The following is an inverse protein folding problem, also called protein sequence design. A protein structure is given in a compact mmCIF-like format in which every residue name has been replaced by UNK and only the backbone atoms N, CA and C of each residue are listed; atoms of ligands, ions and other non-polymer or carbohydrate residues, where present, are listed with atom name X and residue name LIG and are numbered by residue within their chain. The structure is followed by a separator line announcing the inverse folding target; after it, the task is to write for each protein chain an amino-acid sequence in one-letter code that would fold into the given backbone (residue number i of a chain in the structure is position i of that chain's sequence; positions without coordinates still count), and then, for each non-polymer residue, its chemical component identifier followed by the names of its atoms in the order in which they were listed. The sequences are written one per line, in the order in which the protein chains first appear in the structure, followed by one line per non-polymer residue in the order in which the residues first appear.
data_IF_757287372329
#
_entry.id   IF_757287372329
#
_cell.length_a   1.000
_cell.length_b   1.000
_cell.length_c   1.000
_cell.angle_alpha   90.00
_cell.angle_beta   90.00
_cell.angle_gamma   90.00
#
_symmetry.space_group_name_H-M   'P 1'
#
loop_
_entity.id
_entity.type
_entity.pdbx_description
1 polymer ?
#
# COMPACT_ATOMS: atom_id res chain seq x y z
N UNK A 1 4.85 -15.15 -10.96
CA UNK A 1 3.29 -15.43 -10.56
C UNK A 1 2.51 -13.77 -10.83
N UNK A 2 2.05 -13.10 -11.84
CA UNK A 2 1.57 -11.95 -12.00
C UNK A 2 0.27 -12.16 -10.94
N UNK A 3 -0.02 -10.95 -10.41
CA UNK A 3 -1.39 -10.81 -9.65
C UNK A 3 -2.27 -9.96 -10.93
N UNK A 4 -3.46 -10.42 -11.21
CA UNK A 4 -3.88 -9.43 -12.44
C UNK A 4 -4.90 -8.78 -11.63
N UNK A 5 -4.60 -8.05 -11.13
CA UNK A 5 -5.52 -6.30 -10.31
C UNK A 5 -6.80 -6.23 -11.06
N UNK A 6 -7.93 -5.85 -10.19
CA UNK A 6 -9.15 -4.95 -10.89
C UNK A 6 -8.65 -3.82 -12.10
N UNK A 7 -9.99 -3.19 -12.62
CA UNK A 7 -9.05 -1.86 -12.57
C UNK A 7 -9.67 -1.20 -11.75
N UNK A 8 -10.80 -1.07 -10.76
CA UNK A 8 -10.57 -0.15 -9.33
C UNK A 8 -9.11 -0.59 -8.87
N UNK A 9 -8.98 -1.63 -8.55
CA UNK A 9 -7.54 -1.22 -7.60
C UNK A 9 -6.61 -0.49 -8.45
N UNK A 10 -6.38 -1.15 -9.27
CA UNK A 10 -5.22 -0.50 -10.33
C UNK A 10 -5.69 0.95 -10.25
N UNK A 11 -6.93 1.88 -10.60
CA UNK A 11 -7.22 3.10 -10.73
C UNK A 11 -6.82 3.68 -8.99
N UNK A 12 -6.93 3.60 -8.26
CA UNK A 12 -6.85 3.34 -6.91
C UNK A 12 -5.66 3.95 -6.41
N UNK A 13 -4.75 2.47 -7.35
CA UNK A 13 -3.63 2.94 -6.38
C UNK A 13 -2.56 3.78 -7.26
N UNK A 14 -3.44 3.82 -8.60
CA UNK A 14 -2.39 4.94 -9.38
C UNK A 14 -3.08 6.46 -9.10
N UNK A 15 -3.97 6.54 -8.99
CA UNK A 15 -4.72 7.88 -8.44
C UNK A 15 -4.22 8.71 -7.42
N UNK A 16 -3.90 7.70 -6.26
CA UNK A 16 -3.94 7.66 -4.54
C UNK A 16 -2.45 7.88 -4.32
N UNK A 17 -1.46 6.62 -5.18
CA UNK A 17 -0.12 6.45 -4.95
C UNK A 17 -0.11 5.44 -3.45
N UNK A 18 0.41 4.36 -4.13
CA UNK A 18 0.80 3.35 -3.15
C UNK A 18 1.52 4.04 -1.54
N UNK A 19 2.09 4.96 -1.74
CA UNK A 19 2.68 5.41 -0.39
C UNK A 19 1.36 6.12 0.32
N UNK A 20 0.72 7.20 -0.62
CA UNK A 20 -0.32 7.87 0.62
C UNK A 20 -1.36 6.31 0.91
N UNK A 21 -1.29 5.78 0.49
CA UNK A 21 -2.49 4.65 1.22
C UNK A 21 -1.72 3.75 2.25
N UNK A 22 -0.57 3.90 2.35
CA UNK A 22 0.72 2.20 3.45
C UNK A 22 0.80 3.40 4.30
N UNK A 23 1.47 4.71 4.21
CA UNK A 23 2.20 5.61 5.16
C UNK A 23 1.12 6.20 6.04
N UNK A 24 -0.57 6.36 5.60
CA UNK A 24 -1.13 7.38 5.82
C UNK A 24 -0.77 9.09 6.00
N UNK A 25 0.79 9.46 5.90
CA UNK A 25 1.56 10.33 5.81
C UNK A 25 2.72 10.17 4.57
N UNK A 26 3.00 11.64 4.42
CA UNK A 26 3.83 12.46 3.16
C UNK A 26 4.97 12.90 4.06
N UNK A 27 6.20 12.24 4.09
CA UNK A 27 7.55 13.16 4.18
C UNK A 27 8.01 12.78 5.00
N UNK A 28 8.37 11.45 5.67
CA UNK A 28 8.96 10.49 6.43
C UNK A 28 8.83 9.47 5.75
N UNK A 29 10.21 9.09 5.59
CA UNK A 29 10.64 7.41 5.08
C UNK A 29 10.17 6.60 6.09
N UNK A 30 9.71 5.27 5.78
CA UNK A 30 9.37 3.87 6.30
C UNK A 30 9.03 3.02 5.16
N UNK A 31 8.60 1.80 6.07
CA UNK A 31 8.07 0.31 5.31
C UNK A 31 6.83 0.15 5.30
N UNK A 32 6.26 -0.22 4.60
CA UNK A 32 4.59 -0.95 5.26
C UNK A 32 4.77 -2.68 4.75
N UNK A 33 3.28 -3.64 5.12
CA UNK A 33 3.28 -4.90 4.69
C UNK A 33 1.71 -4.43 4.19
N UNK A 34 1.46 -5.10 3.41
CA UNK A 34 0.32 -5.73 2.33
C UNK A 34 -0.04 -6.86 2.43
N UNK A 35 -1.29 -7.22 2.90
CA UNK A 35 -1.64 -8.85 3.27
C UNK A 35 -2.57 -9.03 2.68
N UNK A 36 -2.26 -10.16 2.11
CA UNK A 36 -3.97 -10.55 0.85
C UNK A 36 -4.31 -12.18 1.75
N UNK A 37 -5.70 -11.54 1.75
CA UNK A 37 -6.16 -12.50 2.75
C UNK A 37 -7.31 -13.19 1.78
N UNK A 38 -8.16 -14.62 1.98
CA UNK A 38 -9.00 -15.28 0.85
C UNK A 38 -10.38 -14.37 1.60
N UNK A 39 -10.93 -14.91 0.94
CA UNK A 39 -12.89 -14.18 1.20
C UNK A 39 -13.14 -12.53 0.98
N UNK A 40 -13.64 -11.73 1.84
CA UNK A 40 -13.87 -10.61 1.26
C UNK A 40 -12.99 -9.86 2.48
N UNK A 41 -12.84 -8.18 1.65
CA UNK A 41 -12.31 -6.88 2.08
C UNK A 41 -12.89 -6.70 3.60
N UNK A 42 -12.34 -6.49 4.37
CA UNK A 42 -13.17 -5.76 5.82
C UNK A 42 -13.40 -4.64 5.49
N UNK A 43 -14.96 -3.98 5.88
CA UNK A 43 -15.44 -2.56 5.56
C UNK A 43 -14.89 -1.71 6.33
N UNK A 44 -14.21 -1.91 7.14
CA UNK A 44 -13.10 -0.67 7.75
C UNK A 44 -11.94 -0.92 7.72
N UNK A 45 -10.97 -0.18 8.60
CA UNK A 45 -9.39 -0.73 8.60
C UNK A 45 -9.57 -1.03 9.76
N UNK A 46 -10.44 -1.36 10.98
CA UNK A 46 -10.16 -1.56 12.38
C UNK A 46 -10.16 -3.10 12.59
N UNK A 47 -11.55 -3.38 11.41
CA UNK A 47 -12.46 -4.53 11.40
C UNK A 47 -10.89 -5.35 11.40
N UNK A 48 -11.25 -6.48 11.52
CA UNK A 48 -10.45 -7.60 11.51
C UNK A 48 -10.38 -8.90 10.22
N UNK A 49 -9.64 -8.69 9.53
CA UNK A 49 -9.33 -9.70 8.22
C UNK A 49 -10.06 -10.73 8.65
N UNK A 50 -11.43 -11.43 7.50
CA UNK A 50 -11.83 -12.38 7.49
C UNK A 50 -10.54 -13.26 6.43
N UNK A 51 -10.91 -14.48 6.71
CA UNK A 51 -10.29 -15.59 5.91
C UNK A 51 -9.08 -16.04 5.78
N UNK A 52 -8.11 -16.58 5.24
CA UNK A 52 -6.75 -17.32 5.17
C UNK A 52 -5.61 -16.44 4.58
N UNK A 53 -5.01 -15.95 5.47
CA UNK A 53 -3.59 -15.38 5.08
C UNK A 53 -2.84 -16.10 3.85
N UNK A 54 -3.01 -15.74 2.35
CA UNK A 54 -2.41 -15.93 1.23
C UNK A 54 -0.70 -15.58 0.71
N UNK A 55 -0.59 -14.25 1.03
CA UNK A 55 0.58 -14.09 1.25
C UNK A 55 0.64 -12.31 2.13
N UNK A 56 2.19 -12.49 2.43
CA UNK A 56 2.46 -10.74 3.28
C UNK A 56 3.42 -9.91 1.80
N UNK A 57 3.24 -9.57 1.43
CA UNK A 57 4.62 -8.27 0.69
C UNK A 57 4.93 -7.58 1.94
N UNK A 58 6.06 -7.78 2.13
CA UNK A 58 6.66 -6.89 3.49
C UNK A 58 7.83 -5.88 2.73
N UNK A 59 8.25 -5.12 3.61
CA UNK A 59 9.34 -4.44 3.03
C UNK A 59 9.38 -3.37 2.07
N UNK A 60 7.96 -2.72 1.51
CA UNK A 60 7.06 -2.20 0.96
C UNK A 60 8.07 -0.39 1.28
N UNK A 61 9.17 -0.48 0.71
CA UNK A 61 9.71 1.09 1.54
C UNK A 61 9.56 2.09 0.67
N UNK A 62 9.63 3.45 1.43
CA UNK A 62 9.83 4.96 0.47
C UNK A 62 10.97 5.63 0.90
N UNK A 63 11.42 6.31 0.36
CA UNK A 63 12.11 7.53 0.86
C UNK A 63 11.66 8.88 1.29
N UNK A 64 11.93 9.57 1.77
CA UNK A 64 11.36 10.74 2.35
C UNK A 64 10.81 11.87 1.25
N UNK A 65 10.35 12.42 1.33
CA UNK A 65 9.81 13.22 0.42
C UNK A 65 11.21 14.57 -0.31
N UNK A 66 11.42 14.51 -1.43
CA UNK A 66 11.95 15.03 -1.78
C UNK A 66 11.99 17.07 -1.79
N UNK A 67 12.66 17.72 -1.78
CA UNK A 67 12.87 19.20 -2.52
C UNK A 67 11.74 19.36 -3.06
N UNK A 68 11.43 18.97 -4.47
CA UNK A 68 10.38 18.70 -5.39
C UNK A 68 9.13 18.34 -5.06
N UNK A 69 8.89 17.81 -3.73
CA UNK A 69 7.58 17.25 -3.31
C UNK A 69 7.56 15.63 -3.81
N UNK A 70 8.81 15.24 -4.24
CA UNK A 70 8.41 13.80 -4.93
C UNK A 70 8.84 12.56 -3.65
N UNK A 71 7.83 11.38 -3.64
CA UNK A 71 8.24 10.47 -2.96
C UNK A 71 9.31 9.47 -3.06
N UNK A 72 10.56 9.16 -2.91
CA UNK A 72 11.53 8.44 -2.86
C UNK A 72 12.33 9.22 -3.50
N UNK A 73 12.32 10.41 -3.48
CA UNK A 73 13.42 11.15 -4.13
C UNK A 73 15.18 10.88 -3.49
N UNK A 74 16.19 10.30 -4.04
CA UNK A 74 16.95 10.20 -3.21
C UNK A 74 17.84 12.07 -3.55
N UNK A 75 18.19 12.47 -2.28
CA UNK A 75 19.13 13.75 -2.21
C UNK A 75 20.25 13.76 -3.03
#
# INVERSE_FOLDING_TARGET
MALKYSTDLKNYIINQGVVKQLAGTMGTGGTASFKIYTGSQPTDADTAPSGTLLCTISDIGWGTTGDDGTIGATS
#
